data_IF_524861506861
#
_entry.id   IF_524861506861
#
_cell.length_a   1.000
_cell.length_b   1.000
_cell.length_c   1.000
_cell.angle_alpha   90.00
_cell.angle_beta   90.00
_cell.angle_gamma   90.00
#
_symmetry.space_group_name_H-M   'P 1'
#
loop_
_entity.id
_entity.type
_entity.pdbx_description
1 polymer ?
#
# COMPACT_ATOMS: atom_id res chain seq x y z
N UNK A 1 -5.00 -11.62 9.25
CA UNK A 1 -4.24 -11.81 7.87
C UNK A 1 -3.25 -12.70 8.01
N UNK A 2 -3.42 -14.00 6.83
CA UNK A 2 -1.63 -14.29 7.04
C UNK A 2 -0.66 -13.55 5.96
N UNK A 3 0.70 -13.99 6.36
CA UNK A 3 1.67 -13.32 5.25
C UNK A 3 1.33 -13.33 4.07
N UNK A 4 1.20 -14.69 3.36
CA UNK A 4 1.14 -15.08 1.78
C UNK A 4 0.02 -14.00 1.29
N UNK A 5 -1.50 -13.88 2.14
CA UNK A 5 -2.06 -12.54 1.22
C UNK A 5 -1.81 -11.27 1.46
N UNK A 6 -1.01 -11.25 3.07
CA UNK A 6 -0.75 -9.73 2.62
C UNK A 6 0.22 -9.08 1.83
N UNK A 7 1.28 -10.20 1.28
CA UNK A 7 1.86 -9.81 0.29
C UNK A 7 1.15 -9.88 -1.19
N UNK A 8 0.06 -10.61 -0.88
CA UNK A 8 -0.29 -10.90 -2.59
C UNK A 8 -1.34 -9.44 -2.49
N UNK A 9 -1.97 -9.02 -1.77
CA UNK A 9 -2.29 -7.14 -1.51
C UNK A 9 -1.50 -6.65 -1.30
N UNK A 10 -0.53 -6.58 -0.93
CA UNK A 10 0.75 -5.34 -1.17
C UNK A 10 0.76 -5.14 -2.36
N UNK A 11 1.54 -6.08 -2.67
CA UNK A 11 2.23 -6.43 -4.24
C UNK A 11 0.84 -5.46 -5.31
N UNK A 12 -0.47 -5.73 -5.04
CA UNK A 12 -1.13 -5.58 -5.93
C UNK A 12 -1.75 -3.68 -5.71
N UNK A 13 -1.77 -3.80 -4.38
CA UNK A 13 -2.04 -2.39 -4.45
C UNK A 13 -0.73 -1.35 -4.82
N UNK A 14 0.06 -2.38 -4.67
CA UNK A 14 1.59 -1.06 -4.61
C UNK A 14 1.68 -0.94 -6.48
N UNK A 15 1.41 -2.20 -7.05
CA UNK A 15 1.48 -1.84 -8.82
C UNK A 15 0.54 -1.36 -8.82
N UNK A 16 -0.90 -1.32 -8.28
CA UNK A 16 -1.73 0.30 -9.09
C UNK A 16 -1.38 1.16 -8.66
N UNK A 17 -0.50 1.72 -7.43
CA UNK A 17 0.27 2.78 -7.37
C UNK A 17 1.01 3.51 -8.22
N UNK A 18 2.29 2.52 -8.69
CA UNK A 18 3.11 2.90 -9.46
C UNK A 18 2.21 3.71 -10.58
N UNK A 19 1.54 2.52 -11.09
CA UNK A 19 0.57 3.29 -12.36
C UNK A 19 -0.01 4.34 -12.37
N UNK A 20 -0.46 4.82 -11.53
CA UNK A 20 -0.71 6.20 -10.93
C UNK A 20 0.04 7.49 -10.58
N UNK A 21 1.44 6.94 -9.93
CA UNK A 21 1.88 8.43 -9.95
C UNK A 21 3.78 7.94 -10.57
N UNK A 22 3.94 6.67 -10.97
CA UNK A 22 5.12 6.18 -11.38
C UNK A 22 5.90 5.71 -10.97
N UNK A 23 6.63 4.59 -11.18
CA UNK A 23 7.79 3.76 -10.48
C UNK A 23 9.15 4.35 -10.30
N UNK A 24 9.21 4.33 -8.59
CA UNK A 24 10.82 4.85 -8.37
C UNK A 24 10.97 5.86 -8.29
N UNK A 25 9.80 7.12 -8.51
CA UNK A 25 9.96 8.52 -8.64
C UNK A 25 10.94 9.76 -7.31
N UNK A 26 9.89 8.36 -6.36
CA UNK A 26 9.90 8.96 -5.15
C UNK A 26 10.02 8.40 -3.58
N UNK A 27 10.24 9.30 -2.74
CA UNK A 27 10.66 8.39 -1.37
C UNK A 27 9.52 8.33 -0.60
N UNK A 28 8.64 7.33 -0.06
CA UNK A 28 7.81 7.34 0.03
C UNK A 28 8.15 7.10 1.97
N UNK A 29 7.34 8.55 2.77
CA UNK A 29 7.13 7.87 4.09
C UNK A 29 6.32 6.65 4.46
N UNK A 30 6.55 5.77 5.42
CA UNK A 30 5.74 4.67 5.68
C UNK A 30 5.70 4.94 7.12
N UNK A 31 3.99 4.71 7.99
CA UNK A 31 4.26 4.52 9.05
C UNK A 31 3.96 3.36 9.20
N UNK A 32 5.00 2.22 9.79
CA UNK A 32 4.45 0.87 10.37
C UNK A 32 3.99 0.97 11.50
N UNK A 33 3.23 -0.10 11.43
CA UNK A 33 2.60 -0.33 12.29
C UNK A 33 2.58 -2.09 13.27
N UNK A 34 3.65 -2.45 12.93
CA UNK A 34 4.03 -3.65 13.30
C UNK A 34 2.85 -4.95 12.29
N UNK A 35 2.14 -4.59 11.61
CA UNK A 35 1.19 -5.61 11.27
C UNK A 35 1.89 -6.72 9.89
N UNK A 36 1.61 -7.71 9.62
CA UNK A 36 2.01 -8.49 8.74
C UNK A 36 1.74 -7.85 7.27
N UNK A 37 1.20 -7.07 7.05
CA UNK A 37 0.71 -5.87 5.96
C UNK A 37 1.42 -4.75 5.52
N UNK A 38 1.90 -4.39 6.80
CA UNK A 38 2.92 -3.05 6.81
C UNK A 38 4.11 -3.37 6.57
N UNK A 39 4.22 -4.94 7.00
CA UNK A 39 6.08 -5.25 6.26
C UNK A 39 5.74 -5.82 5.27
N UNK A 40 4.69 -6.35 4.77
CA UNK A 40 4.73 -6.30 3.05
C UNK A 40 4.44 -5.52 2.35
N UNK A 41 3.79 -4.28 2.52
CA UNK A 41 3.52 -3.46 1.86
C UNK A 41 5.35 -2.18 1.48
N UNK A 42 5.89 -2.43 2.59
CA UNK A 42 7.33 -1.45 3.02
C UNK A 42 8.03 -2.58 1.93
N UNK A 43 8.30 -4.19 1.70
CA UNK A 43 8.58 -4.54 1.18
C UNK A 43 8.28 -4.80 -0.57
N UNK A 44 6.95 -4.39 -0.91
CA UNK A 44 6.79 -4.40 -2.10
C UNK A 44 6.55 -2.97 -3.09
N UNK A 45 7.02 -1.88 -1.74
CA UNK A 45 7.21 -0.67 -2.27
C UNK A 45 8.61 -0.66 -2.56
N UNK A 46 9.57 -1.58 -1.64
CA UNK A 46 11.22 -1.82 -2.25
C UNK A 46 11.59 -2.42 -3.26
N UNK A 47 10.37 -3.05 -3.83
CA UNK A 47 10.72 -4.44 -4.97
C UNK A 47 10.34 -3.43 -6.00
N UNK A 48 9.48 -2.57 -6.13
CA UNK A 48 8.72 -1.23 -7.30
C UNK A 48 9.76 -0.39 -7.61
N UNK A 49 10.71 -0.25 -6.78
CA UNK A 49 12.16 0.66 -6.85
C UNK A 49 11.66 1.87 -5.62
N UNK A 50 10.83 2.55 -5.31
CA UNK A 50 10.21 3.22 -3.88
C UNK A 50 11.64 3.11 -2.96
N UNK A 51 12.74 4.63 -2.72
CA UNK A 51 12.97 4.75 -1.51
C UNK A 51 11.95 4.57 -0.14
N UNK A 52 11.94 3.66 1.00
CA UNK A 52 11.07 4.03 1.86
C UNK A 52 11.66 4.25 3.27
N UNK A 53 11.22 5.01 3.83
CA UNK A 53 11.31 5.57 4.98
C UNK A 53 10.59 5.33 6.00
N UNK A 54 10.85 4.43 7.18
CA UNK A 54 10.00 4.08 8.25
C UNK A 54 10.05 5.06 9.20
N UNK A 55 9.34 5.34 9.99
CA UNK A 55 9.61 5.63 11.49
C UNK A 55 10.64 6.51 12.15
N UNK A 56 10.98 7.19 10.94
CA UNK A 56 12.00 8.15 11.14
C UNK A 56 11.79 9.35 11.10
N UNK A 57 11.84 10.42 12.23
CA UNK A 57 11.77 11.86 11.92
C UNK A 57 12.49 12.24 10.76
N UNK A 58 11.91 12.14 9.39
CA UNK A 58 12.42 13.25 8.27
C UNK A 58 12.40 14.35 8.94
N UNK A 59 14.26 14.90 8.75
CA UNK A 59 14.49 16.40 9.16
C UNK A 59 13.82 17.40 8.07
N UNK A 60 12.62 17.30 7.28
CA UNK A 60 11.63 17.88 7.03
C UNK A 60 12.73 18.37 5.53
N UNK A 61 13.72 18.05 5.18
CA UNK A 61 14.26 18.84 3.89
C UNK A 61 14.14 17.67 2.82
N UNK A 62 13.90 16.40 3.40
CA UNK A 62 13.66 15.32 2.19
C UNK A 62 12.45 15.21 1.84
N UNK A 63 12.25 15.81 0.38
CA UNK A 63 10.67 15.72 0.07
C UNK A 63 10.14 13.86 -0.35
N UNK A 64 9.13 13.95 0.79
CA UNK A 64 8.87 12.57 0.84
C UNK A 64 7.41 12.49 0.41
N UNK A 65 6.52 11.18 -0.10
CA UNK A 65 5.57 11.37 -0.34
C UNK A 65 5.01 10.61 0.84
N UNK A 66 4.14 11.13 1.50
CA UNK A 66 3.35 10.42 2.68
C UNK A 66 2.56 9.26 2.19
N UNK A 67 2.74 7.69 2.92
CA UNK A 67 1.68 6.85 2.48
C UNK A 67 1.13 6.03 3.33
N UNK A 68 -0.28 6.31 3.18
CA UNK A 68 -0.96 5.59 4.37
C UNK A 68 -1.38 4.77 4.21
N UNK A 69 -1.89 3.73 5.24
CA UNK A 69 -2.48 2.49 4.73
C UNK A 69 -3.99 2.07 5.77
N UNK A 70 -4.77 1.51 5.49
CA UNK A 70 -5.55 0.71 5.75
C UNK A 70 -6.08 -0.31 5.08
N UNK A 71 -6.27 -1.47 5.69
CA UNK A 71 -6.62 -2.96 5.93
C UNK A 71 -7.64 -3.36 6.77
N UNK A 72 -8.87 -3.49 6.43
CA UNK A 72 -9.88 -3.88 7.02
C UNK A 72 -11.03 -5.23 6.39
N UNK A 73 -11.30 -6.24 7.87
CA UNK A 73 -12.39 -7.40 7.12
C UNK A 73 -13.68 -6.28 6.83
N UNK A 74 -13.85 -6.63 5.90
CA UNK A 74 -15.65 -6.10 5.46
C UNK A 74 -16.47 -7.25 4.93
N UNK A 75 -17.47 -7.45 5.48
CA UNK A 75 -18.31 -8.95 4.68
C UNK A 75 -18.18 -10.34 4.15
N UNK A 76 -16.48 -10.90 4.62
CA UNK A 76 -16.16 -11.52 4.27
C UNK A 76 -15.24 -11.35 3.61
N UNK A 77 -14.69 -10.56 3.21
CA UNK A 77 -13.75 -9.62 2.06
C UNK A 77 -12.96 -8.57 3.05
N UNK A 78 -11.61 -8.11 2.67
CA UNK A 78 -10.44 -7.12 3.09
C UNK A 78 -10.77 -6.32 2.04
N UNK A 79 -11.20 -4.98 2.71
CA UNK A 79 -10.95 -3.57 1.71
C UNK A 79 -9.49 -3.22 2.09
N UNK A 80 -8.91 -3.48 1.46
CA UNK A 80 -7.25 -2.41 1.18
C UNK A 80 -7.65 -0.73 0.72
N UNK A 81 -6.84 -0.24 1.56
CA UNK A 81 -7.07 1.09 0.68
C UNK A 81 -4.93 2.29 1.04
N UNK A 82 -4.80 2.41 0.21
CA UNK A 82 -3.63 3.45 0.32
C UNK A 82 -3.86 4.79 -0.08
N UNK A 83 -3.17 5.74 0.51
CA UNK A 83 -3.82 7.33 0.59
C UNK A 83 -2.33 7.96 0.62
N UNK A 84 -2.05 8.87 -0.46
CA UNK A 84 -0.88 9.74 -0.51
C UNK A 84 -1.58 11.27 -0.49
N UNK A 85 -0.79 12.38 -0.34
CA UNK A 85 -1.32 13.77 -0.53
C UNK A 85 -2.10 14.03 -1.83
N UNK A 86 -1.37 12.86 -3.18
CA UNK A 86 -2.31 13.31 -4.48
C UNK A 86 -3.11 12.43 -4.90
N UNK A 87 -3.26 10.96 -4.25
CA UNK A 87 -4.42 10.36 -4.61
C UNK A 87 -4.94 9.55 -3.54
N UNK A 88 -5.46 8.84 -3.41
CA UNK A 88 -6.10 7.74 -2.60
C UNK A 88 -6.99 6.32 -3.31
N UNK A 89 -6.28 4.69 -3.11
CA UNK A 89 -6.17 4.21 -4.01
C UNK A 89 -7.38 2.76 -2.97
N UNK A 90 -8.65 2.52 -3.58
CA UNK A 90 -9.15 1.36 -2.80
C UNK A 90 -9.81 0.11 -3.64
N UNK A 91 -9.52 -1.00 -2.84
CA UNK A 91 -9.97 -2.42 -3.85
C UNK A 91 -10.39 -3.19 -2.71
N UNK A 92 -11.25 -4.11 -3.00
CA UNK A 92 -11.68 -4.88 -2.27
C UNK A 92 -11.06 -7.00 -2.66
N UNK A 93 -10.80 -7.38 -1.73
CA UNK A 93 -10.44 -8.70 -1.34
C UNK A 93 -10.90 -9.82 -1.35
N UNK A 94 -10.83 -11.17 -2.02
CA UNK A 94 -11.05 -12.19 -1.40
C UNK A 94 -9.69 -12.95 -0.79
N UNK A 95 -9.90 -13.23 0.01
CA UNK A 95 -8.44 -13.76 1.09
C UNK A 95 -9.07 -15.29 1.46
N UNK A 96 -7.34 -16.00 1.06
CA UNK A 96 -7.72 -17.69 1.37
C UNK A 96 -6.21 -17.33 2.21
N UNK A 97 -6.01 -18.79 2.78
CA UNK A 97 -4.51 -18.95 3.76
C UNK A 97 -3.38 -18.73 3.05
N UNK A 98 -3.82 -18.81 1.54
CA UNK A 98 -2.26 -19.13 1.01
C UNK A 98 -2.15 -17.51 -0.14
N UNK A 99 -3.18 -16.55 -0.43
CA UNK A 99 -3.08 -15.41 -1.09
C UNK A 99 -4.68 -15.10 -1.39
N UNK A 100 -4.51 -13.83 -1.56
CA UNK A 100 -5.00 -12.68 -2.15
C UNK A 100 -5.67 -12.29 -3.86
N UNK A 101 -7.16 -12.55 -4.15
CA UNK A 101 -7.57 -12.14 -5.61
C UNK A 101 -8.26 -10.27 -5.28
N UNK A 102 -8.32 -9.95 -6.23
CA UNK A 102 -9.22 -8.73 -6.14
C UNK A 102 -10.29 -9.58 -6.75
N UNK A 103 -11.74 -8.86 -5.76
CA UNK A 103 -13.03 -8.93 -5.34
C UNK A 103 -13.86 -7.43 -6.17
N UNK A 104 -13.02 -6.44 -6.35
CA UNK A 104 -13.43 -5.25 -7.20
C UNK A 104 -12.93 -4.52 -8.12
N UNK A 105 -13.23 -3.69 -9.06
CA UNK A 105 -12.40 -3.25 -9.66
C UNK A 105 -11.65 -2.17 -8.69
N UNK A 106 -10.56 -1.24 -9.54
CA UNK A 106 -9.85 -0.55 -8.45
C UNK A 106 -10.80 0.77 -8.46
N UNK A 107 -10.78 1.21 -7.27
CA UNK A 107 -10.94 2.87 -6.91
C UNK A 107 -9.60 4.10 -7.17
N UNK A 108 -10.07 4.52 -7.49
CA UNK A 108 -8.97 5.88 -7.69
C UNK A 108 -9.70 7.38 -7.74
N UNK A 109 -8.93 7.96 -6.17
CA UNK A 109 -9.61 9.28 -6.26
C UNK A 109 -8.69 10.15 -6.10
N UNK A 110 -8.08 11.30 -7.25
CA UNK A 110 -7.36 12.21 -7.05
C UNK A 110 -7.53 13.52 -6.51
N UNK A 111 -6.54 13.95 -5.52
CA UNK A 111 -6.62 14.66 -4.91
C UNK A 111 -6.34 16.47 -5.52
N UNK A 112 -7.11 17.17 -5.80
CA UNK A 112 -6.43 18.56 -6.44
C UNK A 112 -6.43 19.56 -5.25
#
# INVERSE_FOLDING_TARGET
>A
MSGPAASAIAGDMVSTLAEQIGPGTATVSLKQDGSPFGQALEASLKGWGYAVVTDQKTDGTTRTVPLAYVVIPFEGQVLARLSTNSVELGRAYTVTTMSAQPASALSVMQRG
#
